data_IF_412925887294
#
_entry.id   IF_412925887294
#
_cell.length_a   1.000
_cell.length_b   1.000
_cell.length_c   1.000
_cell.angle_alpha   90.00
_cell.angle_beta   90.00
_cell.angle_gamma   90.00
#
_symmetry.space_group_name_H-M   'P 1'
#
loop_
_entity.id
_entity.type
_entity.pdbx_description
1 polymer ?
#
# COMPACT_ATOMS: atom_id res chain seq x y z
N UNK A 1 9.00 8.01 0.96
CA UNK A 1 9.90 6.76 0.11
C UNK A 1 10.45 6.20 1.91
N UNK A 2 11.13 5.02 1.66
CA UNK A 2 11.69 4.61 2.78
C UNK A 2 13.36 4.57 2.52
N UNK A 3 13.49 4.83 3.90
CA UNK A 3 15.28 5.21 3.87
C UNK A 3 15.91 4.21 4.58
N UNK A 4 16.84 3.47 4.32
CA UNK A 4 17.77 2.43 4.78
C UNK A 4 18.80 3.06 5.76
N UNK A 5 19.08 2.97 6.61
CA UNK A 5 20.77 3.46 7.23
C UNK A 5 21.86 2.11 7.52
N UNK A 6 22.94 1.92 6.69
CA UNK A 6 23.91 0.82 6.98
C UNK A 6 24.29 0.60 8.36
N UNK A 7 23.86 1.64 9.50
CA UNK A 7 24.55 0.76 10.93
C UNK A 7 23.18 0.23 11.34
N UNK A 8 22.44 0.39 10.83
CA UNK A 8 20.76 -0.42 11.57
C UNK A 8 20.70 -1.89 10.91
N UNK A 9 21.76 -2.28 9.97
CA UNK A 9 21.48 -3.80 9.04
C UNK A 9 21.84 -4.50 9.94
N UNK A 10 20.76 -5.29 10.09
CA UNK A 10 21.07 -6.67 10.73
C UNK A 10 21.44 -7.89 10.50
N UNK A 11 22.58 -8.56 10.86
CA UNK A 11 23.09 -9.71 10.72
C UNK A 11 22.29 -10.87 11.47
N UNK A 12 21.32 -11.38 11.42
CA UNK A 12 21.15 -12.91 12.35
C UNK A 12 21.90 -14.03 11.93
N UNK A 13 21.74 -15.02 13.09
CA UNK A 13 22.76 -16.02 13.17
C UNK A 13 22.08 -16.55 11.37
N UNK A 14 23.11 -17.22 10.68
CA UNK A 14 22.97 -17.58 9.07
C UNK A 14 22.47 -18.95 9.00
N UNK A 15 21.63 -19.37 10.43
CA UNK A 15 20.39 -20.30 9.76
C UNK A 15 18.89 -19.54 9.52
N UNK A 16 19.19 -18.18 9.64
CA UNK A 16 17.96 -17.13 9.08
C UNK A 16 18.48 -16.25 8.45
N UNK A 17 19.30 -16.72 7.14
CA UNK A 17 19.23 -15.51 6.11
C UNK A 17 18.29 -15.61 5.14
N UNK A 18 18.06 -14.49 4.67
CA UNK A 18 16.84 -13.75 4.20
C UNK A 18 17.13 -13.62 2.78
N UNK A 19 18.70 -14.22 2.34
CA UNK A 19 18.77 -13.87 1.51
C UNK A 19 18.01 -14.57 -0.14
N UNK A 20 17.88 -13.34 -0.97
CA UNK A 20 18.97 -12.06 -1.31
C UNK A 20 18.48 -10.77 -0.66
N UNK A 21 17.52 -11.13 0.38
CA UNK A 21 17.46 -9.60 1.09
C UNK A 21 17.98 -9.68 2.39
N UNK A 22 18.48 -8.13 2.81
CA UNK A 22 18.80 -7.39 3.69
C UNK A 22 17.80 -7.39 5.39
N UNK A 23 18.23 -6.90 6.27
CA UNK A 23 17.27 -6.83 7.43
C UNK A 23 17.87 -5.65 8.10
N UNK A 24 16.68 -5.09 8.86
CA UNK A 24 17.21 -3.57 8.84
C UNK A 24 16.28 -3.29 10.71
N UNK A 25 17.06 -2.88 11.26
CA UNK A 25 16.27 -2.47 12.53
C UNK A 25 15.24 -1.54 12.56
N UNK A 26 15.22 -0.82 11.25
CA UNK A 26 14.63 0.60 11.52
C UNK A 26 14.41 1.10 10.16
N UNK A 27 13.72 1.87 9.66
CA UNK A 27 13.50 2.22 8.22
C UNK A 27 12.98 3.42 8.50
N UNK A 28 13.36 4.97 7.49
CA UNK A 28 12.92 6.06 8.15
C UNK A 28 11.53 6.65 7.16
N UNK A 29 10.85 7.61 6.93
CA UNK A 29 9.59 7.70 6.45
C UNK A 29 10.16 9.01 6.28
N UNK A 30 11.19 9.95 4.48
CA UNK A 30 11.08 10.85 4.60
C UNK A 30 10.03 11.82 3.92
N UNK A 31 9.22 11.28 3.25
CA UNK A 31 8.10 12.05 2.62
C UNK A 31 6.68 12.04 3.46
N UNK A 32 6.01 12.77 4.16
CA UNK A 32 4.70 13.09 4.60
C UNK A 32 3.59 12.83 3.71
N UNK A 33 3.80 11.67 2.59
CA UNK A 33 2.58 10.85 1.49
C UNK A 33 2.45 9.64 2.38
N UNK A 34 1.05 9.50 1.62
CA UNK A 34 0.44 8.40 2.16
C UNK A 34 1.13 6.82 1.55
N UNK A 35 1.15 6.04 2.60
CA UNK A 35 1.69 4.45 2.28
C UNK A 35 0.92 3.42 2.46
N UNK A 36 1.21 2.63 2.09
CA UNK A 36 0.60 1.28 2.03
C UNK A 36 0.88 -0.23 2.63
N UNK A 37 0.16 -0.67 3.95
CA UNK A 37 0.47 -1.64 4.49
C UNK A 37 -0.23 -3.29 4.24
N UNK A 38 0.58 -3.73 3.29
CA UNK A 38 0.30 -4.99 2.44
C UNK A 38 0.88 -5.90 3.06
N UNK A 39 -0.52 -7.13 3.80
CA UNK A 39 -0.17 -8.33 3.93
C UNK A 39 -0.18 -9.43 2.54
N UNK A 40 1.17 -10.28 2.85
CA UNK A 40 0.91 -11.12 1.49
C UNK A 40 0.87 -12.43 2.35
N UNK A 41 0.45 -13.14 1.95
CA UNK A 41 0.34 -14.72 2.03
C UNK A 41 1.45 -15.30 1.37
N UNK A 42 2.29 -16.18 1.37
CA UNK A 42 2.79 -17.44 0.79
C UNK A 42 2.79 -18.55 1.17
N UNK A 43 1.95 -20.09 0.22
CA UNK A 43 1.99 -21.24 0.24
C UNK A 43 3.30 -21.82 -0.18
N UNK A 44 3.77 -22.69 0.89
CA UNK A 44 4.85 -23.81 0.60
C UNK A 44 4.27 -24.94 1.07
N UNK A 45 4.43 -25.57 0.02
CA UNK A 45 3.42 -26.68 0.24
C UNK A 45 2.04 -27.14 1.32
N UNK A 46 2.19 -27.28 2.32
CA UNK A 46 0.93 -27.32 3.02
C UNK A 46 0.84 -26.01 4.68
N UNK A 47 2.18 -25.09 4.39
CA UNK A 47 2.14 -24.31 5.20
C UNK A 47 1.92 -23.12 4.66
N UNK A 48 0.82 -21.76 5.14
CA UNK A 48 0.92 -20.39 4.81
C UNK A 48 1.65 -19.87 5.62
N UNK A 49 2.35 -19.38 4.99
CA UNK A 49 3.23 -17.85 5.71
C UNK A 49 2.96 -16.48 5.65
N UNK A 50 2.75 -15.75 6.07
CA UNK A 50 2.10 -14.31 6.23
C UNK A 50 3.09 -13.07 6.51
N UNK A 51 3.76 -12.30 5.19
CA UNK A 51 4.78 -11.16 5.77
C UNK A 51 3.72 -9.95 5.21
N UNK A 52 4.21 -8.48 5.75
CA UNK A 52 3.84 -7.45 5.56
C UNK A 52 4.96 -6.88 4.54
N UNK A 53 4.48 -6.45 3.21
CA UNK A 53 5.30 -5.05 2.53
C UNK A 53 4.98 -3.51 2.59
N UNK A 54 5.46 -3.32 3.32
CA UNK A 54 5.37 -1.26 3.19
C UNK A 54 5.56 -1.26 1.63
N UNK A 55 4.86 -0.10 1.37
CA UNK A 55 4.91 0.30 -0.12
C UNK A 55 4.23 1.45 -0.28
N UNK A 56 5.41 2.45 -1.29
CA UNK A 56 5.12 3.99 -0.99
C UNK A 56 4.36 3.97 -2.45
N UNK A 57 4.23 3.56 -3.31
CA UNK A 57 3.55 3.54 -4.50
C UNK A 57 2.53 2.94 -5.04
N UNK A 58 1.40 3.31 -5.63
CA UNK A 58 -0.19 2.67 -5.63
C UNK A 58 0.46 2.07 -7.36
N UNK A 59 1.30 2.01 -7.90
CA UNK A 59 1.47 1.59 -8.92
C UNK A 59 2.26 0.12 -8.28
N UNK A 60 3.22 0.02 -7.15
CA UNK A 60 3.75 -1.18 -7.01
C UNK A 60 2.74 -1.88 -6.71
N UNK A 61 1.45 -1.49 -5.71
CA UNK A 61 0.25 -2.36 -5.09
C UNK A 61 0.11 -2.87 -6.55
N UNK A 62 -0.45 -1.73 -7.42
CA UNK A 62 -1.11 -2.98 -8.83
C UNK A 62 -0.69 -4.11 -9.13
N UNK A 63 0.68 -3.33 -9.57
CA UNK A 63 1.78 -4.99 -9.92
C UNK A 63 1.70 -5.87 -9.16
N UNK A 64 1.35 -5.84 -7.96
CA UNK A 64 1.51 -6.91 -6.64
C UNK A 64 0.20 -7.85 -6.78
N UNK A 65 -0.95 -6.75 -7.45
CA UNK A 65 -2.13 -7.39 -7.52
C UNK A 65 -2.56 -8.15 -8.61
N UNK A 66 -1.67 -7.18 -9.47
CA UNK A 66 -1.86 -8.34 -11.26
C UNK A 66 -0.69 -9.77 -11.12
N UNK A 67 0.00 -9.62 -10.44
CA UNK A 67 1.02 -10.82 -10.25
C UNK A 67 0.61 -11.79 -8.67
N UNK A 68 -0.58 -11.82 -7.92
CA UNK A 68 -1.22 -13.03 -7.45
C UNK A 68 -1.35 -13.90 -8.35
N UNK A 69 -0.83 -15.30 -7.44
CA UNK A 69 -0.88 -16.43 -7.42
C UNK A 69 -1.49 -17.22 -6.51
N UNK A 70 -1.56 -18.79 -6.84
CA UNK A 70 -2.23 -20.01 -5.78
C UNK A 70 -1.10 -20.24 -4.86
N UNK A 71 0.30 -19.51 -4.81
CA UNK A 71 1.34 -20.00 -3.80
C UNK A 71 1.67 -18.84 -3.28
N UNK A 72 1.76 -17.42 -3.76
CA UNK A 72 1.59 -16.18 -3.09
C UNK A 72 -0.10 -15.34 -3.28
N UNK A 73 -0.55 -14.55 -2.57
CA UNK A 73 -2.06 -13.28 -2.68
C UNK A 73 -1.75 -12.79 -1.49
N UNK A 74 -2.69 -11.28 -1.88
CA UNK A 74 -2.50 -10.11 -0.78
C UNK A 74 -3.98 -10.82 0.28
N UNK A 75 -3.01 -10.72 1.08
CA UNK A 75 -4.94 -11.05 2.23
C UNK A 75 -5.41 -9.85 2.70
N UNK A 76 -4.02 -8.73 2.53
CA UNK A 76 -5.19 -7.66 3.55
C UNK A 76 -4.39 -6.49 2.77
N UNK A 77 -4.95 -4.91 2.71
CA UNK A 77 -4.20 -3.93 2.38
C UNK A 77 -4.88 -2.68 3.37
N UNK A 78 -3.98 -1.77 3.84
CA UNK A 78 -4.02 -0.82 4.69
C UNK A 78 -3.34 0.74 3.91
N UNK A 79 -4.20 1.37 4.06
CA UNK A 79 -3.58 2.71 3.58
C UNK A 79 -2.98 3.74 5.13
N UNK A 80 -1.97 4.04 5.00
CA UNK A 80 -1.51 4.55 6.75
C UNK A 80 -1.61 6.10 5.51
N UNK A 81 -2.16 6.95 6.20
CA UNK A 81 -2.12 8.35 5.54
C UNK A 81 -1.82 9.33 7.12
N UNK A 82 -1.36 10.46 6.79
CA UNK A 82 -0.66 11.94 7.47
C UNK A 82 -1.97 12.78 7.87
N UNK A 83 -1.81 13.31 9.13
CA UNK A 83 -2.27 14.49 9.22
C UNK A 83 -3.18 15.63 8.27
N UNK A 84 -2.46 15.76 7.74
CA UNK A 84 -2.54 16.44 6.61
C UNK A 84 -3.70 16.45 5.22
N UNK A 85 -3.40 14.96 5.31
CA UNK A 85 -4.46 14.46 4.18
C UNK A 85 -5.45 13.64 4.73
N UNK A 86 -5.61 13.16 5.91
CA UNK A 86 -6.77 12.60 6.74
C UNK A 86 -7.76 14.04 7.45
N UNK A 87 -7.26 14.59 8.03
CA UNK A 87 -7.78 16.18 8.65
C UNK A 87 -7.85 15.95 10.00
N UNK A 88 -7.06 14.93 10.71
CA UNK A 88 -7.17 14.70 11.74
C UNK A 88 -5.21 14.96 12.09
N UNK A 89 -5.19 15.17 13.26
CA UNK A 89 -3.93 15.36 14.13
C UNK A 89 -2.79 14.73 14.63
N UNK A 90 -2.99 13.16 14.07
CA UNK A 90 -2.08 12.17 13.79
C UNK A 90 -2.19 11.67 12.14
N UNK A 91 -1.35 10.66 12.35
CA UNK A 91 -1.35 9.18 11.51
C UNK A 91 -2.25 8.25 12.05
N UNK A 92 -3.42 7.67 10.54
CA UNK A 92 -3.86 6.75 10.84
C UNK A 92 -4.12 6.06 9.98
N UNK A 93 -4.05 4.74 10.40
CA UNK A 93 -3.76 3.62 9.65
C UNK A 93 -5.15 2.98 8.98
N UNK A 94 -5.59 2.40 8.04
CA UNK A 94 -7.10 2.82 7.85
C UNK A 94 -7.27 1.16 6.98
N UNK A 95 -8.35 0.56 6.94
CA UNK A 95 -8.64 -0.76 5.69
C UNK A 95 -8.89 -0.38 4.23
N UNK A 96 -7.84 -0.34 3.07
CA UNK A 96 -8.03 0.49 2.34
C UNK A 96 -9.07 -0.84 1.20
N UNK A 97 -10.22 0.08 0.45
CA UNK A 97 -11.35 -0.46 0.26
C UNK A 97 -10.83 -0.08 -1.32
N UNK A 98 -10.28 1.11 -2.05
CA UNK A 98 -9.82 1.15 -3.34
C UNK A 98 -8.90 2.14 -3.81
N UNK A 99 -7.97 1.94 -4.53
CA UNK A 99 -7.54 3.14 -5.23
C UNK A 99 -7.71 3.33 -6.61
N UNK A 100 -7.75 4.42 -6.74
CA UNK A 100 -8.16 4.96 -8.09
C UNK A 100 -7.21 6.09 -9.00
N UNK A 101 -7.05 5.65 -10.12
CA UNK A 101 -6.23 7.39 -10.88
C UNK A 101 -7.58 7.96 -11.60
N UNK A 102 -7.89 9.21 -11.01
CA UNK A 102 -8.36 9.83 -11.16
C UNK A 102 -8.20 10.94 -11.88
N UNK A 103 -8.81 11.80 -12.49
CA UNK A 103 -8.60 12.49 -13.44
C UNK A 103 -9.28 14.49 -13.90
N UNK A 104 -8.88 15.44 -13.34
CA UNK A 104 -10.27 16.80 -13.25
C UNK A 104 -10.36 17.12 -15.40
N UNK A 105 -11.65 17.53 -14.90
CA UNK A 105 -11.79 18.23 -16.43
C UNK A 105 -10.70 18.97 -17.39
N UNK A 106 -9.84 19.43 -16.95
CA UNK A 106 -8.75 20.36 -17.02
C UNK A 106 -7.30 18.69 -18.09
N UNK A 107 -7.72 17.52 -17.26
CA UNK A 107 -6.69 16.20 -17.45
C UNK A 107 -5.58 16.41 -16.57
N UNK A 108 -5.76 17.21 -15.24
CA UNK A 108 -5.03 16.59 -14.57
C UNK A 108 -4.42 15.42 -13.85
N UNK A 109 -4.04 14.26 -13.55
CA UNK A 109 -4.50 13.25 -13.12
C UNK A 109 -3.58 12.95 -11.32
N UNK A 110 -4.42 12.08 -10.31
CA UNK A 110 -3.95 12.19 -9.14
C UNK A 110 -4.47 10.63 -8.70
N UNK A 111 -4.49 10.32 -7.50
CA UNK A 111 -4.45 9.14 -6.59
C UNK A 111 -5.65 9.79 -5.75
N UNK A 112 -6.83 8.80 -5.64
CA UNK A 112 -8.17 9.12 -4.83
C UNK A 112 -8.17 7.29 -4.15
N UNK A 113 -8.18 7.43 -2.93
CA UNK A 113 -8.42 6.57 -1.73
C UNK A 113 -9.33 6.15 -1.42
N UNK A 114 -9.85 5.63 -1.36
CA UNK A 114 -11.51 4.95 -0.48
C UNK A 114 -11.15 4.30 0.33
N UNK A 115 -11.32 4.57 1.78
CA UNK A 115 -11.76 3.67 2.67
C UNK A 115 -12.76 3.32 3.49
N UNK A 116 -13.12 2.53 4.76
CA UNK A 116 -14.72 1.95 5.07
C UNK A 116 -15.42 3.39 5.59
N UNK A 117 -16.36 3.33 6.28
CA UNK A 117 -17.32 3.96 6.33
C UNK A 117 -17.37 5.79 5.12
N UNK A 118 -17.39 5.12 3.77
CA UNK A 118 -17.53 6.22 2.68
C UNK A 118 -16.22 7.45 2.73
N UNK A 119 -15.17 7.31 3.43
CA UNK A 119 -14.47 8.07 3.54
C UNK A 119 -13.06 8.46 2.67
N UNK A 120 -12.74 9.26 2.05
CA UNK A 120 -11.64 9.25 0.50
C UNK A 120 -11.13 10.62 0.72
N UNK A 121 -9.55 9.96 0.59
CA UNK A 121 -8.32 10.75 0.32
C UNK A 121 -7.91 10.80 -0.83
N UNK A 122 -7.14 12.43 -1.10
CA UNK A 122 -7.12 11.96 -2.57
C UNK A 122 -5.75 13.37 -2.74
N UNK A 123 -4.93 12.76 -3.29
CA UNK A 123 -3.52 13.09 -3.83
C UNK A 123 -3.41 14.20 -5.10
N UNK A 124 -4.82 14.68 -5.74
CA UNK A 124 -5.30 15.11 -6.42
C UNK A 124 -5.09 16.78 -6.19
N UNK A 125 -4.83 18.21 -6.83
CA UNK A 125 -4.86 19.28 -6.25
C UNK A 125 -6.07 19.57 -5.68
N UNK A 126 -7.34 19.19 -6.44
CA UNK A 126 -8.68 19.71 -6.21
C UNK A 126 -9.03 19.22 -4.58
N UNK A 127 -9.73 19.87 -4.19
CA UNK A 127 -10.66 19.06 -3.13
C UNK A 127 -12.29 18.91 -3.68
N UNK A 128 -13.10 19.47 -4.60
CA UNK A 128 -14.25 18.96 -4.90
C UNK A 128 -13.56 17.12 -5.48
N UNK A 129 -14.06 16.47 -4.89
CA UNK A 129 -13.74 15.08 -5.55
C UNK A 129 -14.95 14.35 -6.74
N UNK A 130 -16.46 15.14 -6.65
CA UNK A 130 -17.13 15.25 -7.44
C UNK A 130 -17.12 15.64 -8.29
N UNK A 131 -16.05 16.70 -8.60
CA UNK A 131 -15.58 16.94 -9.99
C UNK A 131 -14.53 16.08 -10.94
N UNK A 132 -14.20 14.63 -10.40
CA UNK A 132 -13.41 13.61 -10.13
C UNK A 132 -13.70 12.36 -11.31
N UNK A 133 -13.10 12.54 -12.14
CA UNK A 133 -13.37 11.42 -13.31
C UNK A 133 -12.67 9.97 -12.99
N UNK A 134 -13.38 8.64 -12.63
CA UNK A 134 -12.20 7.94 -12.40
C UNK A 134 -12.14 6.96 -13.98
N UNK A 135 -10.61 7.02 -14.05
CA UNK A 135 -10.04 6.49 -15.14
C UNK A 135 -9.88 5.45 -15.04
N UNK A 136 -9.06 4.67 -14.22
CA UNK A 136 -8.22 3.59 -13.75
C UNK A 136 -8.68 3.48 -12.06
N UNK A 137 -8.96 1.93 -11.73
CA UNK A 137 -8.91 1.22 -10.90
C UNK A 137 -7.81 0.51 -10.67
N UNK A 138 -6.56 0.83 -9.44
CA UNK A 138 -5.34 -0.22 -9.22
C UNK A 138 -5.73 -0.77 -8.27
N UNK A 139 -6.55 -0.95 -7.40
CA UNK A 139 -6.75 -1.94 -6.40
C UNK A 139 -8.35 -1.66 -5.97
N UNK A 140 -9.33 -2.83 -5.99
CA UNK A 140 -10.31 -2.94 -5.22
C UNK A 140 -10.20 -4.11 -4.69
N UNK A 141 -10.39 -3.90 -2.90
CA UNK A 141 -10.58 -5.11 -1.63
C UNK A 141 -11.54 -6.09 -2.46
N UNK A 142 -12.77 -5.63 -3.33
CA UNK A 142 -14.00 -6.46 -3.62
C UNK A 142 -13.38 -7.76 -4.47
N UNK A 143 -12.67 -7.09 -5.52
CA UNK A 143 -12.23 -7.70 -6.63
C UNK A 143 -10.93 -8.41 -6.62
N UNK A 144 -10.13 -8.17 -6.12
CA UNK A 144 -8.43 -8.55 -5.48
C UNK A 144 -8.22 -8.98 -4.61
N UNK A 145 -9.03 -8.96 -3.29
CA UNK A 145 -8.60 -9.88 -2.10
C UNK A 145 -9.68 -10.94 -2.20
N UNK A 146 -9.69 -12.10 -2.06
CA UNK A 146 -10.49 -13.28 -1.24
C UNK A 146 -11.46 -13.70 -2.57
N UNK A 147 -10.96 -13.58 -3.75
CA UNK A 147 -11.65 -15.09 -4.94
C UNK A 147 -10.85 -16.27 -4.65
N UNK A 148 -10.80 -16.91 -3.42
CA UNK A 148 -10.61 -18.46 -3.59
C UNK A 148 -11.16 -18.88 -2.18
#
# INVERSE_FOLDING_TARGET
MFITYRHLEMHLDPRFDYYPAQLWAAVEQDLQWPWFYVQIARRDKREVTASTLLLQYAHDLAWIIENQSKHAWVEQVQIVTPAHLNGHSKWLMEPLLEVCVVQDKAGVAGLLFKVENDVRYSLHPTRDLEKLLVINVLFSAESDLGRR
#
